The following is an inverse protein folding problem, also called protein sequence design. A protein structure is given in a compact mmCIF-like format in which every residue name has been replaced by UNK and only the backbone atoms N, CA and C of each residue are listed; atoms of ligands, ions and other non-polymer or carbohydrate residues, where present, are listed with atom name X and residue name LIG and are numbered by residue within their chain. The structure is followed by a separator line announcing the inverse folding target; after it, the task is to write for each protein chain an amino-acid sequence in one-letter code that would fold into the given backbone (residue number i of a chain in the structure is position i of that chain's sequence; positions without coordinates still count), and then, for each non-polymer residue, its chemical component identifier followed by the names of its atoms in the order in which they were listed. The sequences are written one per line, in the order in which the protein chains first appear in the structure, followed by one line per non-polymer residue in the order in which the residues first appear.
data_IF_076312739071
#
_entry.id   IF_076312739071
#
_cell.length_a   1.000
_cell.length_b   1.000
_cell.length_c   1.000
_cell.angle_alpha   90.00
_cell.angle_beta   90.00
_cell.angle_gamma   90.00
#
_symmetry.space_group_name_H-M   'P 1'
#
loop_
_entity.id
_entity.type
_entity.pdbx_description
1 polymer ?
#
# COMPACT_ATOMS: atom_id res chain seq x y z
N UNK A 1 43.82 65.86 6.28
CA UNK A 1 44.69 64.67 4.90
C UNK A 1 43.70 63.61 4.80
N UNK A 2 43.06 64.06 3.49
CA UNK A 2 42.27 63.04 2.90
C UNK A 2 42.23 62.00 2.42
N UNK A 3 42.30 60.39 2.31
CA UNK A 3 42.48 59.13 1.91
C UNK A 3 41.15 58.63 1.14
N UNK A 4 41.16 58.81 0.09
CA UNK A 4 39.53 57.90 -0.83
C UNK A 4 40.33 56.93 -0.86
N UNK A 5 39.08 56.04 -1.04
CA UNK A 5 39.18 54.44 -0.82
C UNK A 5 38.13 54.15 -2.81
N UNK A 6 38.72 54.01 -3.58
CA UNK A 6 37.96 53.19 -4.17
C UNK A 6 37.35 52.18 -4.37
N UNK A 7 36.24 51.88 -4.36
CA UNK A 7 35.56 50.38 -4.55
C UNK A 7 35.24 50.26 -5.94
N UNK A 8 35.83 48.90 -6.13
CA UNK A 8 35.87 47.97 -7.20
C UNK A 8 34.46 47.41 -7.35
N UNK A 9 33.12 48.05 -7.64
CA UNK A 9 32.04 46.76 -7.38
C UNK A 9 32.34 45.91 -8.74
N UNK A 10 32.00 44.34 -8.55
CA UNK A 10 31.71 43.80 -9.58
C UNK A 10 30.99 42.70 -9.65
N UNK A 11 29.91 43.31 -10.63
CA UNK A 11 28.54 42.28 -10.73
C UNK A 11 28.86 41.25 -11.18
N UNK A 12 28.26 40.55 -10.15
CA UNK A 12 27.66 39.20 -9.52
C UNK A 12 26.39 39.01 -10.54
N UNK A 13 26.79 38.48 -11.95
CA UNK A 13 25.09 38.30 -12.57
C UNK A 13 23.78 37.30 -12.00
N UNK A 14 23.12 37.90 -11.10
CA UNK A 14 21.89 37.17 -11.05
C UNK A 14 21.15 35.44 -11.55
N UNK A 15 21.72 34.64 -11.69
CA UNK A 15 20.87 33.65 -12.40
C UNK A 15 20.07 32.99 -11.79
N UNK A 16 19.63 33.84 -10.14
CA UNK A 16 18.14 33.42 -9.56
C UNK A 16 17.04 33.73 -10.37
N UNK A 17 17.07 34.94 -11.14
CA UNK A 17 15.66 35.46 -11.42
C UNK A 17 15.29 34.74 -13.16
N UNK A 18 16.27 33.66 -13.17
CA UNK A 18 15.89 32.67 -14.86
C UNK A 18 14.78 31.42 -13.99
N UNK A 19 14.97 31.43 -13.07
CA UNK A 19 14.51 29.91 -12.45
C UNK A 19 13.20 30.43 -11.43
N UNK A 20 13.00 31.86 -11.22
CA UNK A 20 11.67 32.06 -10.69
C UNK A 20 10.66 32.40 -11.79
N UNK A 21 11.16 32.48 -13.07
CA UNK A 21 9.84 32.89 -13.95
C UNK A 21 9.74 31.69 -15.23
N UNK A 22 10.71 30.55 -14.73
CA UNK A 22 9.67 29.20 -15.50
C UNK A 22 9.09 28.52 -14.76
N UNK A 23 9.17 28.43 -13.13
CA UNK A 23 7.93 27.99 -12.52
C UNK A 23 6.84 28.94 -12.18
N UNK A 24 6.67 29.95 -12.44
CA UNK A 24 5.64 30.71 -12.59
C UNK A 24 5.06 30.50 -13.82
N UNK A 25 5.67 30.35 -14.91
CA UNK A 25 5.31 30.04 -16.21
C UNK A 25 4.47 28.28 -16.21
N UNK A 26 4.71 27.29 -15.40
CA UNK A 26 4.45 25.72 -15.00
C UNK A 26 2.80 25.98 -14.29
N UNK A 27 2.93 27.15 -13.43
CA UNK A 27 1.65 27.18 -13.03
C UNK A 27 0.44 27.91 -13.40
N UNK A 28 0.67 28.62 -14.66
CA UNK A 28 -0.41 29.22 -15.14
C UNK A 28 -1.08 28.49 -16.42
N UNK A 29 -0.58 27.60 -16.69
CA UNK A 29 -1.00 26.31 -17.93
C UNK A 29 -1.59 25.58 -17.37
N UNK A 30 -2.18 25.09 -15.55
CA UNK A 30 -2.63 23.83 -15.25
C UNK A 30 -4.38 24.49 -14.78
N UNK A 31 -4.59 26.09 -15.29
CA UNK A 31 -5.78 26.31 -15.03
C UNK A 31 -7.10 26.78 -15.96
N UNK A 32 -6.87 25.97 -17.34
CA UNK A 32 -7.61 26.18 -18.54
C UNK A 32 -7.83 24.56 -18.74
N UNK A 33 -8.20 23.95 -18.47
CA UNK A 33 -8.55 22.17 -18.83
C UNK A 33 -10.43 22.19 -18.47
N UNK A 34 -11.33 22.51 -19.20
CA UNK A 34 -12.31 22.81 -19.40
C UNK A 34 -13.28 21.30 -18.47
N UNK A 35 -13.86 21.41 -17.80
CA UNK A 35 -14.36 20.51 -16.89
C UNK A 35 -15.32 19.75 -17.79
N UNK A 36 -14.89 18.90 -18.57
CA UNK A 36 -15.40 17.28 -19.55
C UNK A 36 -16.42 16.49 -18.32
N UNK A 37 -17.63 17.43 -18.82
CA UNK A 37 -18.78 16.32 -17.66
C UNK A 37 -18.60 14.90 -18.45
N UNK A 38 -17.84 14.09 -17.94
CA UNK A 38 -18.77 12.75 -18.51
C UNK A 38 -20.15 12.71 -18.12
N UNK A 39 -20.78 12.90 -19.36
CA UNK A 39 -22.64 12.67 -19.79
C UNK A 39 -22.42 10.97 -19.91
N UNK A 40 -22.31 10.46 -18.80
CA UNK A 40 -23.07 8.90 -18.57
C UNK A 40 -24.17 8.39 -19.75
N UNK A 41 -23.69 7.74 -20.72
CA UNK A 41 -24.65 6.90 -21.56
C UNK A 41 -26.20 6.40 -20.70
N UNK A 42 -26.84 6.74 -20.91
CA UNK A 42 -28.40 6.21 -19.83
C UNK A 42 -28.68 4.54 -21.08
N UNK A 43 -27.97 3.50 -20.65
CA UNK A 43 -28.82 2.28 -21.08
C UNK A 43 -29.91 2.27 -19.81
N UNK A 44 -31.25 2.25 -20.27
CA UNK A 44 -32.52 2.20 -19.04
C UNK A 44 -32.31 0.17 -18.89
N UNK A 45 -31.71 0.42 -18.06
CA UNK A 45 -32.21 -0.94 -16.63
C UNK A 45 -32.09 -0.45 -15.21
N UNK A 46 -33.39 -0.89 -14.97
CA UNK A 46 -33.56 -0.78 -13.59
C UNK A 46 -32.63 -0.40 -12.65
N UNK A 47 -32.01 0.52 -12.70
CA UNK A 47 -31.21 0.47 -10.99
C UNK A 47 -32.10 0.21 -10.05
N UNK A 48 -32.07 -0.96 -9.46
CA UNK A 48 -31.69 -1.24 -7.83
C UNK A 48 -30.95 -0.60 -6.95
N UNK A 49 -32.12 -0.17 -5.97
CA UNK A 49 -31.31 0.71 -5.10
C UNK A 49 -30.15 0.06 -4.66
N UNK A 50 -28.81 0.41 -4.98
CA UNK A 50 -27.45 -0.40 -4.23
C UNK A 50 -27.11 0.34 -3.01
N UNK A 51 -27.57 -0.66 -1.87
CA UNK A 51 -27.40 -0.42 -0.63
C UNK A 51 -26.55 -0.24 0.06
N UNK A 52 -26.37 0.61 1.25
CA UNK A 52 -25.15 1.69 1.72
C UNK A 52 -24.19 0.42 1.32
N UNK A 53 -22.87 1.08 0.94
CA UNK A 53 -21.68 0.74 0.80
C UNK A 53 -21.07 0.55 2.07
N UNK A 54 -20.41 0.02 2.53
CA UNK A 54 -19.09 -0.04 3.77
C UNK A 54 -17.81 0.01 3.19
N UNK A 55 -17.37 1.24 3.34
CA UNK A 55 -15.95 2.10 2.49
C UNK A 55 -15.15 1.38 3.78
N UNK A 56 -13.93 0.65 3.62
CA UNK A 56 -13.05 0.54 4.06
C UNK A 56 -11.61 0.81 3.79
N UNK A 57 -10.94 1.17 3.97
CA UNK A 57 -9.55 1.84 4.07
C UNK A 57 -8.16 0.41 5.12
N UNK A 58 -7.90 0.06 4.20
CA UNK A 58 -6.30 -0.90 4.58
C UNK A 58 -5.28 -0.76 4.60
N UNK A 59 -4.57 -0.45 5.70
CA UNK A 59 -3.38 0.49 5.40
C UNK A 59 -2.25 -0.27 6.18
N UNK A 60 -1.12 -0.85 5.70
CA UNK A 60 0.02 -1.74 5.98
C UNK A 60 0.82 -0.56 6.53
N UNK A 61 2.24 -0.93 7.15
CA UNK A 61 2.92 -0.53 8.02
C UNK A 61 3.84 0.47 7.46
N UNK A 62 3.15 1.60 8.69
CA UNK A 62 3.59 3.24 8.91
C UNK A 62 5.03 3.07 9.25
N UNK A 63 5.42 2.20 10.03
CA UNK A 63 6.80 1.99 10.43
C UNK A 63 7.80 2.61 10.84
N UNK A 64 7.13 3.79 11.41
CA UNK A 64 7.90 5.17 11.57
C UNK A 64 9.18 4.87 12.94
N UNK A 65 10.42 5.24 13.19
CA UNK A 65 11.45 5.24 13.77
C UNK A 65 11.66 5.77 14.41
N UNK A 66 11.92 7.45 14.15
CA UNK A 66 12.14 8.31 14.71
C UNK A 66 10.91 9.57 14.44
N UNK A 67 11.24 10.93 15.06
CA UNK A 67 10.76 12.12 15.04
C UNK A 67 10.32 12.71 13.37
N UNK A 68 11.59 12.50 12.44
CA UNK A 68 11.70 12.65 11.42
C UNK A 68 10.60 12.00 10.17
N UNK A 69 10.48 10.50 10.52
CA UNK A 69 9.86 9.63 10.20
C UNK A 69 8.64 9.55 10.32
N UNK A 70 8.29 9.87 11.79
CA UNK A 70 6.73 10.43 11.99
C UNK A 70 6.48 12.14 11.85
N UNK A 71 7.49 12.95 11.61
CA UNK A 71 6.79 14.23 10.28
C UNK A 71 6.53 13.79 9.20
N UNK A 72 7.50 12.58 8.58
CA UNK A 72 7.23 11.87 7.22
C UNK A 72 5.52 11.01 6.85
N UNK A 73 5.04 10.38 7.74
CA UNK A 73 3.98 10.14 8.12
C UNK A 73 3.41 11.36 8.06
N UNK A 74 2.81 12.01 8.94
CA UNK A 74 1.88 13.26 9.27
C UNK A 74 1.71 14.06 7.87
N UNK A 75 2.57 14.32 7.07
CA UNK A 75 2.23 15.14 5.98
C UNK A 75 2.40 14.47 4.73
N UNK A 76 2.59 13.77 4.90
CA UNK A 76 1.26 12.30 3.77
C UNK A 76 0.67 11.40 4.09
N UNK A 77 1.18 10.37 4.76
CA UNK A 77 -0.42 8.82 4.98
C UNK A 77 -1.35 9.74 5.70
N UNK A 78 -1.01 10.39 6.88
CA UNK A 78 -1.99 10.89 7.73
C UNK A 78 -2.65 12.42 7.25
N UNK A 79 -2.33 13.07 6.58
CA UNK A 79 -2.77 13.98 5.66
C UNK A 79 -3.61 13.48 4.80
N UNK A 80 -3.38 12.56 3.98
CA UNK A 80 -4.36 12.11 3.06
C UNK A 80 -5.80 11.29 4.17
N UNK A 81 -5.25 10.37 4.94
CA UNK A 81 -6.39 9.82 5.47
C UNK A 81 -7.08 10.68 6.41
N UNK A 82 -6.71 12.12 6.88
CA UNK A 82 -8.10 12.82 7.59
C UNK A 82 -8.66 13.59 6.68
N UNK A 83 -8.05 13.43 5.02
CA UNK A 83 -9.06 14.24 3.98
C UNK A 83 -9.84 13.21 3.57
N UNK A 84 -9.98 11.72 3.68
CA UNK A 84 -10.58 10.78 3.62
C UNK A 84 -11.79 11.08 4.32
N UNK A 85 -13.28 11.76 3.58
CA UNK A 85 -14.31 11.81 4.47
C UNK A 85 -15.49 11.13 4.05
N UNK A 86 -15.03 10.06 2.65
CA UNK A 86 -15.79 8.96 2.02
C UNK A 86 -15.62 7.45 2.58
N UNK A 87 -14.72 7.04 3.83
CA UNK A 87 -14.45 6.23 4.34
C UNK A 87 -15.08 6.11 5.88
N UNK A 88 -15.87 4.94 5.80
CA UNK A 88 -16.37 4.71 7.12
C UNK A 88 -15.79 3.85 8.42
N UNK A 89 -14.76 3.77 7.76
CA UNK A 89 -13.32 2.99 9.03
C UNK A 89 -12.28 2.62 8.30
N UNK A 90 -11.01 2.51 8.69
CA UNK A 90 -9.35 2.35 8.63
C UNK A 90 -9.37 1.34 9.65
N UNK A 91 -8.53 0.27 8.92
CA UNK A 91 -7.60 -0.63 9.77
C UNK A 91 -6.33 -0.72 9.59
N UNK A 92 -5.43 -1.02 9.97
CA UNK A 92 -3.87 -0.42 10.59
C UNK A 92 -3.45 -2.29 10.81
N UNK A 93 -2.55 -2.59 9.57
CA UNK A 93 -2.15 -3.84 10.00
C UNK A 93 -1.00 -4.02 10.29
N UNK A 94 -0.70 -3.58 11.15
CA UNK A 94 0.89 -3.71 12.12
C UNK A 94 1.91 -3.01 11.56
N UNK A 95 2.63 -2.95 12.32
CA UNK A 95 4.05 -1.91 11.80
C UNK A 95 3.86 -0.55 12.47
N UNK A 96 3.12 0.21 12.94
CA UNK A 96 3.01 1.12 13.11
C UNK A 96 4.07 1.97 13.74
N UNK A 97 5.03 0.81 14.29
CA UNK A 97 6.25 1.44 14.72
C UNK A 97 7.31 0.71 14.10
N UNK A 98 8.69 1.14 13.94
CA UNK A 98 9.84 0.66 13.80
C UNK A 98 10.81 0.71 15.02
N UNK A 99 10.20 -0.30 16.20
CA UNK A 99 10.90 -0.93 17.32
C UNK A 99 10.89 -0.04 18.19
N UNK A 100 10.89 1.50 18.02
CA UNK A 100 10.69 2.26 19.06
C UNK A 100 9.18 2.36 19.37
N UNK A 101 8.99 1.78 20.14
CA UNK A 101 7.76 1.59 20.97
C UNK A 101 7.60 3.06 22.15
N UNK A 102 8.33 4.23 22.23
CA UNK A 102 8.16 5.52 22.65
C UNK A 102 7.32 6.26 21.53
N UNK A 103 7.11 5.87 20.23
CA UNK A 103 6.67 6.98 19.35
C UNK A 103 5.19 6.32 19.08
N UNK A 104 4.39 4.68 19.66
CA UNK A 104 3.51 4.39 19.69
C UNK A 104 2.31 5.39 20.27
N UNK A 105 2.38 6.04 21.21
CA UNK A 105 1.13 6.90 21.78
C UNK A 105 1.29 8.20 20.92
N UNK A 106 2.20 8.69 20.05
CA UNK A 106 1.93 10.26 19.57
C UNK A 106 1.14 9.42 18.43
N UNK A 107 1.85 7.73 17.92
CA UNK A 107 0.95 7.19 16.23
C UNK A 107 -0.70 7.18 16.26
N UNK A 108 -0.91 6.30 17.70
CA UNK A 108 -2.25 6.30 17.87
C UNK A 108 -3.09 7.64 18.14
N UNK A 109 -2.17 8.55 18.45
CA UNK A 109 -3.39 9.94 19.15
C UNK A 109 -3.44 10.54 17.73
N UNK A 110 -2.70 10.57 16.71
CA UNK A 110 -2.86 10.75 15.37
C UNK A 110 -4.12 10.05 14.85
N UNK A 111 -3.99 8.46 14.79
CA UNK A 111 -5.21 7.92 14.24
C UNK A 111 -6.05 8.07 14.91
N UNK A 112 -6.50 7.83 16.48
CA UNK A 112 -7.58 8.60 17.00
C UNK A 112 -8.25 10.02 16.68
N UNK A 113 -7.30 10.83 16.37
CA UNK A 113 -7.99 12.14 15.75
C UNK A 113 -8.60 12.40 14.00
N UNK A 114 -8.48 11.22 13.61
CA UNK A 114 -9.45 10.46 12.32
C UNK A 114 -10.34 10.59 12.27
N UNK A 115 -11.47 10.95 10.83
CA UNK A 115 -12.56 11.54 11.09
C UNK A 115 -13.74 10.13 11.40
N UNK A 116 -13.21 9.27 11.39
CA UNK A 116 -13.83 7.42 11.48
C UNK A 116 -13.25 6.71 12.22
N UNK A 117 -13.51 5.75 12.61
CA UNK A 117 -13.82 4.76 13.24
C UNK A 117 -12.38 4.02 12.88
N UNK A 118 -11.27 3.70 14.04
CA UNK A 118 -9.70 3.35 13.38
C UNK A 118 -9.79 2.04 14.35
N UNK A 119 -9.01 0.97 13.78
CA UNK A 119 -8.78 -0.60 14.44
C UNK A 119 -6.85 -0.53 13.99
N UNK A 120 -6.37 -0.89 14.62
CA UNK A 120 -5.27 -1.53 14.41
C UNK A 120 -4.84 -3.06 14.63
N UNK A 121 -4.40 -3.56 14.13
CA UNK A 121 -3.06 -5.05 14.01
C UNK A 121 -2.16 -4.84 15.07
N UNK A 122 -1.41 -5.61 15.92
CA UNK A 122 -0.09 -5.48 16.18
C UNK A 122 0.87 -6.29 15.40
N UNK A 123 1.81 -5.62 14.53
CA UNK A 123 2.67 -5.79 14.02
C UNK A 123 3.96 -6.68 14.58
N UNK A 124 5.15 -7.13 14.04
CA UNK A 124 6.51 -7.41 14.89
C UNK A 124 7.43 -6.41 15.14
N UNK A 125 7.30 -5.29 14.73
CA UNK A 125 7.89 -4.23 14.99
C UNK A 125 7.41 -2.87 16.36
N UNK A 126 5.42 -3.71 16.65
CA UNK A 126 4.72 -3.02 17.60
C UNK A 126 5.21 -3.39 19.18
N UNK A 127 6.07 -4.48 19.30
CA UNK A 127 6.55 -4.53 20.40
C UNK A 127 7.78 -4.34 21.37
N UNK A 128 7.41 -4.15 22.60
CA UNK A 128 8.87 -4.14 23.55
C UNK A 128 9.97 -5.28 23.56
N UNK A 129 10.16 -5.36 22.93
CA UNK A 129 11.22 -6.85 22.60
C UNK A 129 12.63 -6.03 22.37
N UNK A 130 12.70 -5.37 21.14
CA UNK A 130 14.16 -4.59 20.51
C UNK A 130 15.11 -3.93 21.50
N UNK A 131 14.29 -2.96 22.37
CA UNK A 131 14.90 -2.25 23.75
C UNK A 131 15.23 -2.75 25.18
N UNK A 132 14.99 -4.14 24.70
CA UNK A 132 15.26 -4.71 26.17
C UNK A 132 16.37 -4.86 26.33
N UNK A 133 16.81 -4.69 27.55
CA UNK A 133 18.65 -5.07 28.22
C UNK A 133 18.92 -6.77 27.68
N UNK A 134 20.16 -6.85 26.99
CA UNK A 134 20.32 -8.40 26.03
C UNK A 134 20.63 -9.53 27.15
N UNK A 135 20.47 -9.16 29.26
CA UNK A 135 20.65 -10.17 30.15
C UNK A 135 19.61 -10.86 29.71
N UNK A 136 19.29 -12.24 29.93
CA UNK A 136 19.09 -13.88 29.96
C UNK A 136 17.93 -13.79 30.40
N UNK A 137 17.79 -13.14 31.99
CA UNK A 137 17.05 -12.94 32.52
C UNK A 137 15.64 -11.85 32.73
N UNK A 138 15.61 -10.88 31.72
CA UNK A 138 14.72 -10.12 31.19
C UNK A 138 14.15 -10.50 30.12
N UNK A 139 13.17 -11.16 30.51
CA UNK A 139 11.86 -11.19 29.88
C UNK A 139 11.22 -9.82 29.43
N UNK A 140 10.58 -9.16 28.87
CA UNK A 140 10.39 -7.69 28.90
C UNK A 140 8.45 -7.96 28.47
N UNK A 141 8.08 -7.66 28.98
CA UNK A 141 6.84 -7.84 28.70
C UNK A 141 6.08 -6.91 27.80
N UNK A 142 6.71 -8.03 26.53
CA UNK A 142 6.64 -7.82 24.92
C UNK A 142 5.43 -6.58 24.53
N UNK A 143 4.22 -6.67 24.76
CA UNK A 143 3.24 -6.07 25.07
C UNK A 143 2.72 -5.03 26.02
N UNK A 144 3.66 -4.42 26.60
CA UNK A 144 3.13 -3.52 27.67
C UNK A 144 2.49 -2.62 27.42
N UNK A 145 3.28 -2.09 26.56
CA UNK A 145 3.33 -0.64 25.48
C UNK A 145 1.77 -0.69 24.76
N UNK A 146 1.92 -1.69 23.89
CA UNK A 146 0.74 -1.88 23.24
C UNK A 146 -0.66 -2.28 24.19
N UNK A 147 -0.60 -3.13 24.82
CA UNK A 147 -1.56 -3.27 25.52
C UNK A 147 -2.50 -1.70 26.34
N UNK A 148 -1.10 -0.80 26.85
CA UNK A 148 -1.20 0.30 27.42
C UNK A 148 -2.38 1.14 26.74
N UNK A 149 -1.60 1.82 25.65
CA UNK A 149 -1.81 2.48 24.52
C UNK A 149 -3.00 1.74 23.07
N UNK A 150 -3.19 0.31 23.35
CA UNK A 150 -4.39 0.18 22.28
C UNK A 150 -5.49 -0.43 22.48
N UNK A 151 -4.87 -1.13 23.89
CA UNK A 151 -6.01 -2.03 24.95
C UNK A 151 -6.26 -3.04 24.64
N UNK A 152 -6.41 -3.62 23.22
CA UNK A 152 -6.78 -4.93 22.85
C UNK A 152 -5.37 -5.64 21.98
N UNK A 153 -5.12 -6.64 22.06
CA UNK A 153 -4.29 -8.04 21.11
C UNK A 153 -5.38 -8.46 19.49
N UNK A 154 -6.08 -9.06 20.11
CA UNK A 154 -7.19 -9.57 19.43
C UNK A 154 -8.40 -9.36 19.88
N UNK A 155 -8.91 -9.21 18.86
CA UNK A 155 -10.03 -8.54 18.75
C UNK A 155 -11.34 -8.88 17.49
N UNK A 156 -12.75 -9.09 17.83
CA UNK A 156 -13.83 -8.94 16.98
C UNK A 156 -15.02 -7.84 17.08
N UNK A 157 -15.16 -7.61 15.99
CA UNK A 157 -16.85 -6.87 15.75
C UNK A 157 -17.15 -6.64 14.75
N UNK A 158 -18.80 -6.73 14.58
CA UNK A 158 -19.59 -6.73 13.09
C UNK A 158 -19.98 -4.65 13.06
N UNK A 159 -19.38 -5.00 11.91
CA UNK A 159 -19.84 -3.67 10.97
C UNK A 159 -21.05 -3.80 10.17
N UNK A 160 -22.61 -3.33 10.08
CA UNK A 160 -23.44 -3.57 9.18
C UNK A 160 -23.20 -5.06 9.12
N UNK A 161 -23.25 -5.98 8.03
CA UNK A 161 -22.96 -7.24 7.22
C UNK A 161 -21.78 -7.96 7.07
N UNK A 162 -20.97 -6.82 8.07
CA UNK A 162 -19.60 -7.79 7.88
C UNK A 162 -18.99 -7.66 9.13
N UNK A 163 -18.18 -8.95 9.33
CA UNK A 163 -17.24 -9.30 10.91
C UNK A 163 -16.18 -8.80 10.79
N UNK A 164 -15.42 -8.35 11.14
CA UNK A 164 -14.04 -8.17 11.41
C UNK A 164 -13.34 -9.15 12.62
N UNK A 165 -12.48 -9.28 12.01
CA UNK A 165 -11.53 -10.20 13.43
C UNK A 165 -10.12 -9.64 12.98
N UNK A 166 -9.50 -9.10 13.57
CA UNK A 166 -8.18 -8.98 14.12
C UNK A 166 -7.49 -9.66 14.88
N UNK A 167 -6.24 -9.76 14.48
CA UNK A 167 -5.43 -11.25 15.39
C UNK A 167 -3.86 -11.00 15.36
N UNK A 168 -3.45 -10.56 16.22
CA UNK A 168 -1.92 -11.23 16.29
C UNK A 168 -1.58 -12.75 15.78
N UNK A 169 -0.85 -12.25 14.58
CA UNK A 169 -0.42 -13.20 14.20
C UNK A 169 1.51 -13.76 14.31
N UNK A 170 2.13 -13.10 14.94
CA UNK A 170 3.34 -13.11 15.48
C UNK A 170 3.77 -13.46 16.38
N UNK A 171 4.77 -14.65 16.17
CA UNK A 171 4.91 -15.32 17.49
C UNK A 171 6.45 -15.64 17.30
N UNK A 172 6.83 -15.25 18.15
CA UNK A 172 8.89 -15.47 17.97
C UNK A 172 9.05 -17.20 18.55
N UNK A 173 10.15 -17.58 18.02
CA UNK A 173 10.49 -18.79 17.62
C UNK A 173 11.57 -18.68 19.68
N UNK A 174 11.53 -19.80 19.97
CA UNK A 174 12.38 -19.97 20.75
C UNK A 174 14.04 -19.89 21.20
N UNK A 175 14.40 -19.57 19.51
CA UNK A 175 16.14 -19.49 19.38
C UNK A 175 16.44 -17.64 19.52
N UNK A 176 15.34 -17.19 19.59
CA UNK A 176 15.86 -15.45 20.05
C UNK A 176 14.16 -14.44 19.85
N UNK A 177 14.66 -13.56 20.46
CA UNK A 177 13.53 -12.62 21.00
C UNK A 177 13.23 -11.59 19.59
N UNK A 178 14.55 -11.90 18.58
CA UNK A 178 14.27 -10.96 16.89
C UNK A 178 14.04 -12.19 16.00
N UNK A 179 13.70 -13.57 16.36
CA UNK A 179 13.17 -14.52 15.47
C UNK A 179 12.00 -14.89 15.53
N UNK A 180 11.25 -14.48 14.52
CA UNK A 180 9.21 -14.63 14.35
C UNK A 180 8.83 -15.08 13.24
N UNK A 181 8.00 -15.72 13.27
CA UNK A 181 7.25 -16.70 12.45
C UNK A 181 5.79 -16.26 12.47
N UNK A 182 4.62 -16.33 11.32
CA UNK A 182 3.54 -16.10 11.22
C UNK A 182 2.67 -17.54 11.85
N UNK A 183 1.81 -17.76 13.22
CA UNK A 183 0.95 -18.69 13.37
C UNK A 183 0.12 -18.03 14.46
N UNK A 184 -0.83 -18.74 14.84
CA UNK A 184 -1.82 -18.52 16.11
C UNK A 184 -1.10 -19.78 17.45
N UNK A 185 -1.71 -19.23 18.79
CA UNK A 185 -1.63 -20.29 19.98
C UNK A 185 -2.88 -21.34 19.23
N UNK A 186 -2.94 -21.84 20.24
CA UNK A 186 -4.21 -23.18 20.41
C UNK A 186 -5.50 -22.59 20.63
N UNK A 187 -4.92 -21.28 22.07
CA UNK A 187 -6.41 -20.39 22.63
C UNK A 187 -6.77 -19.47 22.14
N UNK A 188 -5.80 -19.26 20.94
CA UNK A 188 -6.28 -18.36 19.59
C UNK A 188 -7.15 -18.94 18.47
N UNK A 189 -6.58 -20.19 18.08
CA UNK A 189 -7.56 -20.92 17.64
C UNK A 189 -8.76 -21.27 17.66
N UNK A 190 -9.15 -21.56 19.54
CA UNK A 190 -10.33 -22.15 19.77
C UNK A 190 -11.26 -20.71 19.93
N UNK A 191 -10.71 -19.35 20.15
CA UNK A 191 -11.01 -18.03 20.08
C UNK A 191 -11.44 -18.08 19.04
N UNK A 192 -10.26 -17.93 17.75
CA UNK A 192 -11.12 -17.59 16.70
C UNK A 192 -12.30 -18.63 15.97
N UNK A 193 -12.39 -19.98 16.13
CA UNK A 193 -13.48 -20.82 16.54
C UNK A 193 -14.64 -20.21 16.61
N UNK A 194 -14.53 -20.00 17.97
CA UNK A 194 -15.94 -19.86 18.93
C UNK A 194 -16.26 -18.07 18.12
N UNK A 195 -15.37 -17.61 17.48
CA UNK A 195 -15.99 -16.59 16.98
C UNK A 195 -17.03 -16.44 15.39
N UNK A 196 -15.78 -17.27 14.64
CA UNK A 196 -16.67 -17.55 13.19
C UNK A 196 -17.93 -18.40 13.26
N UNK A 197 -17.87 -19.04 14.30
CA UNK A 197 -19.00 -20.18 14.70
C UNK A 197 -20.01 -19.53 15.51
N UNK A 198 -20.26 -18.57 15.78
CA UNK A 198 -21.09 -17.42 17.08
C UNK A 198 -22.03 -17.49 15.69
N UNK A 199 -23.51 -18.30 15.78
CA UNK A 199 -24.60 -18.46 15.02
C UNK A 199 -24.71 -19.50 14.18
N UNK A 200 -23.70 -20.23 13.97
CA UNK A 200 -23.44 -21.52 13.45
C UNK A 200 -23.80 -22.76 14.26
N UNK A 201 -24.82 -22.93 15.22
CA UNK A 201 -25.19 -24.32 16.21
C UNK A 201 -25.16 -24.05 17.91
N UNK A 202 -25.84 -24.38 18.71
CA UNK A 202 -26.08 -24.55 20.08
C UNK A 202 -24.76 -24.09 21.41
N UNK A 203 -23.54 -23.99 20.61
CA UNK A 203 -22.17 -24.46 21.74
C UNK A 203 -22.32 -23.41 22.46
N UNK A 204 -23.18 -22.35 22.80
CA UNK A 204 -22.89 -21.29 23.95
C UNK A 204 -24.12 -20.78 24.71
N UNK A 205 -25.58 -21.40 24.53
CA UNK A 205 -26.99 -21.10 25.07
C UNK A 205 -27.03 -19.65 24.81
N UNK A 206 -26.15 -19.08 24.10
CA UNK A 206 -26.85 -17.84 23.67
C UNK A 206 -26.91 -17.74 22.11
N UNK A 207 -28.72 -17.44 21.90
CA UNK A 207 -28.79 -17.15 20.73
C UNK A 207 -28.01 -16.14 20.15
N UNK A 208 -27.66 -16.56 18.70
CA UNK A 208 -26.93 -15.43 18.00
C UNK A 208 -27.47 -13.95 17.64
N UNK A 209 -27.28 -13.12 17.42
CA UNK A 209 -27.81 -11.65 17.48
C UNK A 209 -27.96 -11.38 15.65
N UNK A 210 -29.02 -10.44 15.66
CA UNK A 210 -29.29 -10.08 14.69
C UNK A 210 -28.27 -10.14 12.95
N UNK A 211 -27.43 -9.27 14.02
CA UNK A 211 -25.93 -9.13 13.10
C UNK A 211 -25.40 -10.15 12.70
N UNK A 212 -24.73 -11.06 14.40
CA UNK A 212 -24.71 -12.48 13.37
C UNK A 212 -25.22 -13.07 12.68
N UNK A 213 -26.28 -13.29 12.87
CA UNK A 213 -27.21 -14.23 11.58
C UNK A 213 -27.06 -13.36 10.08
N UNK A 214 -26.56 -11.88 10.11
CA UNK A 214 -26.74 -11.61 9.17
C UNK A 214 -25.50 -11.38 8.33
N UNK A 215 -24.50 -11.54 8.63
CA UNK A 215 -22.81 -11.25 8.09
C UNK A 215 -22.61 -12.07 7.03
N UNK A 216 -22.41 -11.78 5.89
CA UNK A 216 -22.09 -11.92 4.51
C UNK A 216 -20.46 -12.17 4.22
N UNK A 217 -19.82 -11.52 4.83
CA UNK A 217 -18.35 -11.21 4.60
C UNK A 217 -17.79 -11.28 5.74
N UNK A 218 -16.87 -11.98 6.00
CA UNK A 218 -15.62 -12.34 7.22
C UNK A 218 -14.86 -11.37 6.57
N UNK A 219 -13.71 -10.14 7.57
CA UNK A 219 -12.13 -10.17 7.02
C UNK A 219 -11.51 -10.50 8.37
N UNK A 220 -10.67 -11.44 7.92
CA UNK A 220 -9.56 -11.85 8.96
C UNK A 220 -8.33 -10.84 8.86
N UNK A 221 -8.08 -9.99 9.85
CA UNK A 221 -6.84 -9.25 9.36
C UNK A 221 -5.87 -9.56 10.00
N UNK A 222 -4.41 -9.73 9.61
CA UNK A 222 -3.29 -10.19 10.73
C UNK A 222 -2.24 -9.63 10.13
N UNK A 223 -1.09 -9.14 10.52
CA UNK A 223 0.29 -8.33 10.49
C UNK A 223 0.79 -9.61 9.48
N UNK A 224 1.19 -11.06 9.49
CA UNK A 224 2.31 -11.36 8.75
C UNK A 224 1.27 -12.76 7.56
N UNK A 225 1.54 -12.39 6.70
CA UNK A 225 0.29 -13.07 5.47
C UNK A 225 0.20 -14.84 5.52
N UNK A 226 -0.86 -15.00 5.36
CA UNK A 226 -1.45 -16.03 5.93
C UNK A 226 -0.88 -17.60 4.50
N UNK A 227 0.30 -17.28 3.07
CA UNK A 227 0.06 -18.07 2.12
C UNK A 227 1.44 -18.80 3.07
N UNK A 228 2.87 -17.90 3.70
CA UNK A 228 3.93 -18.71 3.90
C UNK A 228 3.44 -18.82 5.78
N UNK A 229 2.36 -18.82 6.20
CA UNK A 229 2.26 -19.01 7.25
C UNK A 229 2.32 -20.95 7.89
N UNK A 230 3.26 -21.11 9.01
CA UNK A 230 2.36 -22.55 8.76
C UNK A 230 1.18 -22.65 9.45
N UNK A 231 0.63 -23.51 9.81
CA UNK A 231 -0.65 -24.08 10.05
C UNK A 231 -1.88 -23.16 9.15
N UNK A 232 -2.01 -22.99 8.13
CA UNK A 232 -2.36 -22.07 7.54
C UNK A 232 -4.06 -22.70 7.64
N UNK A 233 -3.77 -24.01 7.05
CA UNK A 233 -5.11 -24.88 6.32
C UNK A 233 -5.79 -25.22 7.81
N UNK A 234 -5.41 -25.57 8.95
CA UNK A 234 -6.04 -25.16 10.31
C UNK A 234 -6.38 -24.06 10.47
N UNK A 235 -6.58 -23.56 10.37
CA UNK A 235 -6.50 -22.25 10.64
C UNK A 235 -8.25 -21.79 9.74
N UNK A 236 -7.80 -22.24 8.89
CA UNK A 236 -8.63 -21.79 7.26
C UNK A 236 -10.04 -22.80 7.97
N UNK A 237 -9.99 -24.33 8.02
CA UNK A 237 -10.55 -25.23 8.38
C UNK A 237 -11.79 -24.56 9.47
N UNK A 238 -11.31 -23.91 10.43
CA UNK A 238 -12.50 -23.12 11.24
C UNK A 238 -13.48 -22.19 10.99
N UNK A 239 -13.52 -21.84 9.47
CA UNK A 239 -14.69 -20.98 9.06
C UNK A 239 -14.88 -22.04 8.41
N UNK A 240 -16.68 -21.54 8.57
CA UNK A 240 -17.88 -22.92 8.13
C UNK A 240 -17.89 -22.36 7.04
N UNK A 241 -17.77 -21.33 6.00
CA UNK A 241 -17.67 -20.89 4.67
C UNK A 241 -16.63 -19.95 4.35
N UNK A 242 -15.31 -20.77 3.43
CA UNK A 242 -14.34 -19.98 3.44
C UNK A 242 -14.54 -19.14 2.15
N UNK A 243 -15.80 -19.23 1.17
CA UNK A 243 -16.30 -18.56 0.14
C UNK A 243 -16.46 -17.17 0.70
N UNK A 244 -17.02 -16.52 1.81
CA UNK A 244 -17.00 -15.49 2.80
C UNK A 244 -16.18 -14.79 3.63
N UNK A 245 -14.57 -15.31 3.48
CA UNK A 245 -13.43 -14.93 4.27
C UNK A 245 -12.42 -14.46 2.96
N UNK A 246 -11.96 -13.15 3.51
CA UNK A 246 -10.97 -12.52 2.81
C UNK A 246 -9.62 -12.06 4.31
N UNK A 247 -9.04 -12.61 3.68
CA UNK A 247 -7.67 -12.88 4.38
C UNK A 247 -7.03 -11.04 4.32
N UNK A 248 -6.20 -10.44 5.11
CA UNK A 248 -6.13 -9.17 4.85
C UNK A 248 -4.68 -9.16 5.73
N UNK A 249 -3.86 -8.71 5.19
CA UNK A 249 -2.11 -8.52 5.68
C UNK A 249 -1.49 -7.75 5.04
N UNK A 250 -0.12 -6.79 5.95
CA UNK A 250 0.85 -6.04 5.47
C UNK A 250 2.19 -6.38 5.38
N UNK A 251 3.21 -6.42 6.45
CA UNK A 251 4.30 -7.43 6.93
C UNK A 251 5.66 -6.85 5.77
N UNK A 252 5.04 -7.12 4.63
CA UNK A 252 6.23 -7.87 3.10
C UNK A 252 6.46 -6.42 2.92
N UNK A 253 5.87 -5.41 2.84
CA UNK A 253 6.20 -4.07 2.14
C UNK A 253 6.22 -4.58 0.54
N UNK A 254 5.27 -4.98 0.09
CA UNK A 254 5.28 -5.72 -1.25
C UNK A 254 3.26 -5.77 -1.40
N UNK A 255 2.72 -5.69 -2.33
CA UNK A 255 1.31 -5.46 -2.71
C UNK A 255 1.45 -6.90 -3.67
N UNK A 256 0.73 -7.61 -3.07
CA UNK A 256 -0.12 -8.69 -3.98
C UNK A 256 -1.25 -9.37 -3.43
N UNK A 257 -2.18 -10.13 -4.71
CA UNK A 257 -2.88 -10.38 -4.31
C UNK A 257 -3.80 -11.66 -5.06
N UNK A 258 -3.99 -12.84 -3.96
CA UNK A 258 -4.69 -14.25 -4.67
C UNK A 258 -5.85 -14.60 -4.89
N UNK A 259 -6.45 -14.53 -5.22
CA UNK A 259 -7.92 -14.51 -5.20
C UNK A 259 -8.37 -15.80 -4.79
N UNK A 260 -7.51 -16.75 -5.31
CA UNK A 260 -7.99 -18.15 -5.29
C UNK A 260 -7.84 -18.23 -3.65
N UNK A 261 -6.98 -18.00 -3.02
CA UNK A 261 -6.98 -17.91 -1.33
C UNK A 261 -7.25 -16.36 -0.82
N UNK A 262 -8.31 -15.75 -1.70
CA UNK A 262 -8.77 -14.56 -0.81
C UNK A 262 -8.46 -13.89 0.22
N UNK A 263 -6.61 -13.96 -0.35
CA UNK A 263 -5.69 -12.91 0.41
C UNK A 263 -5.63 -11.74 -0.34
N UNK A 264 -5.18 -11.06 0.49
CA UNK A 264 -4.76 -9.61 -0.01
C UNK A 264 -3.40 -8.84 0.89
N UNK A 265 -2.46 -8.76 0.45
CA UNK A 265 -1.65 -8.17 1.14
C UNK A 265 -1.24 -6.62 0.59
N UNK A 266 -1.36 -5.88 1.59
CA UNK A 266 -2.01 -4.49 1.07
C UNK A 266 -0.93 -3.71 1.20
N UNK A 267 0.84 -4.20 1.42
CA UNK A 267 1.78 -3.34 1.27
C UNK A 267 2.20 -2.74 2.43
N UNK A 268 2.94 -1.80 1.69
CA UNK A 268 3.20 -0.72 3.10
C UNK A 268 3.09 0.77 3.03
N UNK A 269 2.64 1.76 3.58
CA UNK A 269 2.38 3.05 3.71
C UNK A 269 3.73 3.96 3.92
N UNK A 270 4.45 3.49 4.63
CA UNK A 270 5.96 3.93 4.40
C UNK A 270 6.95 3.75 3.16
N UNK A 271 5.99 2.50 2.35
CA UNK A 271 7.10 2.17 0.88
C UNK A 271 8.35 1.37 1.82
N UNK A 272 9.74 1.54 1.04
CA UNK A 272 10.87 0.83 1.58
C UNK A 272 11.19 1.72 3.10
N UNK A 273 11.02 1.71 4.02
CA UNK A 273 11.37 2.50 5.80
C UNK A 273 11.69 4.05 5.41
N UNK A 274 10.76 4.40 4.73
CA UNK A 274 11.18 5.34 4.51
C UNK A 274 12.27 6.23 3.62
N UNK A 275 13.01 5.74 3.20
CA UNK A 275 14.11 5.35 1.87
C UNK A 275 13.81 6.19 0.56
N UNK A 276 14.71 6.80 0.10
CA UNK A 276 14.68 6.88 -1.40
C UNK A 276 14.88 8.92 -1.26
N UNK A 277 14.93 9.03 -2.67
CA UNK A 277 15.14 10.31 -2.76
C UNK A 277 13.99 11.25 -2.60
N UNK A 278 14.22 12.26 -1.82
CA UNK A 278 12.82 13.18 -1.00
C UNK A 278 12.72 14.14 -2.12
N UNK A 279 11.02 14.37 -2.13
CA UNK A 279 10.20 15.06 -3.24
C UNK A 279 10.48 16.44 -2.81
N UNK A 280 9.32 17.60 -3.63
CA UNK A 280 9.70 19.03 -2.90
C UNK A 280 9.16 19.00 -1.69
N UNK A 281 8.36 18.27 -0.84
CA UNK A 281 8.24 18.52 0.12
C UNK A 281 8.18 17.73 0.92
N UNK A 282 9.80 16.93 0.79
CA UNK A 282 10.53 16.68 1.89
C UNK A 282 10.96 15.30 1.71
N UNK A 283 9.88 14.11 1.58
CA UNK A 283 9.12 12.97 1.84
C UNK A 283 10.03 12.31 1.30
N UNK A 284 10.72 11.10 1.67
CA UNK A 284 11.15 9.71 0.45
C UNK A 284 10.32 9.25 -0.52
N UNK A 285 10.70 9.16 -1.61
CA UNK A 285 10.15 8.50 -2.69
C UNK A 285 9.73 6.91 -1.80
N UNK A 286 10.34 6.49 -1.43
CA UNK A 286 10.09 4.98 -0.91
C UNK A 286 9.04 3.89 -1.47
N UNK A 287 9.84 3.42 -2.71
CA UNK A 287 8.97 2.79 -3.72
C UNK A 287 9.35 1.05 -2.82
N UNK A 288 7.70 0.62 -3.05
CA UNK A 288 8.29 -0.64 -2.63
C UNK A 288 8.68 -2.03 -3.61
N UNK A 289 8.75 -3.02 -2.82
CA UNK A 289 9.61 -4.02 -3.79
C UNK A 289 8.80 -4.63 -5.35
N UNK A 290 7.70 -3.94 -5.06
CA UNK A 290 6.86 -4.92 -6.29
C UNK A 290 6.73 -3.55 -7.25
N UNK A 291 7.44 -2.37 -7.08
CA UNK A 291 7.14 -1.42 -7.80
C UNK A 291 6.38 -0.59 -7.58
N UNK A 292 4.95 -1.02 -7.08
CA UNK A 292 4.35 0.03 -6.79
C UNK A 292 4.42 1.15 -5.40
N UNK A 293 4.02 2.41 -6.14
CA UNK A 293 4.05 3.65 -5.00
C UNK A 293 3.83 2.96 -3.70
N UNK A 294 3.85 3.50 -2.39
CA UNK A 294 3.34 3.66 -1.19
C UNK A 294 1.89 4.51 -1.38
N UNK A 295 1.29 3.09 -0.69
CA UNK A 295 -0.09 3.22 -0.64
C UNK A 295 -1.02 2.48 -0.08
N UNK A 296 -2.28 2.51 0.00
CA UNK A 296 -3.48 1.41 0.74
C UNK A 296 -4.16 1.24 0.02
N UNK A 297 -4.99 -0.06 0.10
CA UNK A 297 -6.10 -0.22 -0.36
C UNK A 297 -7.84 0.13 0.17
N UNK A 298 -8.28 0.51 -0.48
CA UNK A 298 -10.12 0.52 -0.33
C UNK A 298 -11.25 -0.08 -1.02
N UNK A 299 -11.57 -0.72 0.14
CA UNK A 299 -12.42 -2.14 0.34
C UNK A 299 -13.78 -0.88 0.09
N UNK A 300 -14.81 -1.57 -0.88
CA UNK A 300 -16.26 -1.01 -0.80
C UNK A 300 -16.92 -2.61 -0.90
N UNK A 301 -17.38 -2.39 0.28
CA UNK A 301 -18.28 -4.23 0.61
C UNK A 301 -19.57 -3.65 0.44
N UNK A 302 -20.50 -4.95 -0.38
CA UNK A 302 -21.49 -4.54 -0.39
C UNK A 302 -22.12 -5.57 0.71
N UNK A 303 -24.03 -5.19 0.32
CA UNK A 303 -24.80 -6.26 1.33
C UNK A 303 -24.75 -7.40 0.97
N UNK A 304 -24.62 -7.69 0.00
CA UNK A 304 -24.62 -9.45 -0.25
C UNK A 304 -22.65 -9.92 -0.08
N UNK A 305 -21.48 -9.24 0.68
CA UNK A 305 -20.98 -9.64 0.88
C UNK A 305 -19.70 -9.48 -0.59
N UNK A 306 -20.11 -9.15 -1.48
CA UNK A 306 -19.05 -9.10 -2.43
C UNK A 306 -18.35 -7.58 -2.17
N UNK A 307 -17.12 -7.24 -2.69
CA UNK A 307 -16.45 -6.08 -2.55
C UNK A 307 -15.99 -5.60 -3.87
N UNK A 308 -15.36 -4.56 -3.88
CA UNK A 308 -14.87 -3.71 -5.43
C UNK A 308 -13.28 -3.40 -4.16
N UNK A 309 -12.14 -3.42 -4.31
CA UNK A 309 -11.00 -3.29 -4.11
C UNK A 309 -10.37 -1.53 -5.26
N UNK A 310 -9.90 -1.00 -4.75
CA UNK A 310 -9.27 0.26 -5.07
C UNK A 310 -7.51 0.58 -4.31
N UNK A 311 -6.38 0.31 -4.97
CA UNK A 311 -5.39 1.01 -4.69
C UNK A 311 -5.25 2.41 -4.55
N UNK A 312 -4.96 3.25 -3.86
CA UNK A 312 -4.65 4.37 -3.48
C UNK A 312 -3.23 4.73 -3.26
N UNK A 313 -2.79 5.20 -4.30
CA UNK A 313 -1.11 5.98 -3.89
C UNK A 313 -1.21 7.16 -3.20
N UNK A 314 -0.76 7.01 -1.65
CA UNK A 314 -0.54 8.09 -1.11
C UNK A 314 0.40 9.34 -2.17
N UNK A 315 -0.48 10.86 -1.97
CA UNK A 315 0.04 11.93 -2.48
C UNK A 315 -0.46 11.95 -4.10
N UNK A 316 -0.84 10.91 -4.43
CA UNK A 316 -1.17 11.12 -5.68
C UNK A 316 -2.92 10.99 -6.03
N UNK A 317 -3.41 10.98 -7.43
CA UNK A 317 -4.88 11.25 -7.55
C UNK A 317 -5.59 10.04 -7.46
N UNK A 318 -6.81 9.48 -6.79
CA UNK A 318 -7.18 8.87 -7.07
C UNK A 318 -7.18 7.77 -7.95
N UNK A 319 -7.44 7.99 -9.19
CA UNK A 319 -7.39 7.38 -10.69
C UNK A 319 -5.75 7.02 -11.03
N UNK A 320 -4.35 7.32 -10.64
CA UNK A 320 -3.61 6.89 -10.67
C UNK A 320 -2.91 5.49 -10.37
N UNK A 321 -3.75 4.19 -10.56
CA UNK A 321 -3.25 3.07 -9.85
C UNK A 321 -2.84 2.07 -10.94
N UNK A 322 -1.59 2.70 -11.70
CA UNK A 322 -1.24 1.66 -12.61
C UNK A 322 0.24 2.73 -13.19
N UNK A 323 1.19 2.26 -13.81
CA UNK A 323 2.16 3.05 -14.67
C UNK A 323 2.45 2.03 -16.30
N UNK A 324 3.12 2.10 -17.18
CA UNK A 324 3.62 2.09 -18.47
C UNK A 324 4.85 2.40 -18.43
N UNK A 325 5.77 1.43 -19.11
CA UNK A 325 6.85 1.67 -19.04
C UNK A 325 7.57 1.03 -20.26
N UNK A 326 8.36 2.30 -21.55
CA UNK A 326 8.23 1.35 -23.06
C UNK A 326 10.38 0.90 -22.63
N UNK A 327 10.14 -0.61 -22.50
CA UNK A 327 11.67 -0.69 -22.79
C UNK A 327 12.12 -1.43 -24.06
N UNK A 328 13.46 -0.76 -24.56
CA UNK A 328 13.70 -0.96 -26.02
C UNK A 328 14.44 -2.65 -25.88
N UNK A 329 13.66 -3.08 -27.29
CA UNK A 329 14.14 -4.64 -27.03
C UNK A 329 15.48 -4.84 -27.96
N UNK A 330 15.85 -3.88 -28.45
CA UNK A 330 16.96 -3.85 -28.98
C UNK A 330 17.62 -2.40 -28.56
N UNK A 331 19.07 -2.56 -29.82
CA UNK A 331 19.96 -1.12 -29.04
C UNK A 331 19.50 -0.02 -30.57
N UNK A 332 18.80 -0.35 -31.24
CA UNK A 332 18.36 0.32 -32.13
C UNK A 332 17.02 1.37 -31.71
N UNK A 333 16.09 0.60 -30.96
CA UNK A 333 15.13 1.88 -30.22
C UNK A 333 14.14 1.44 -31.33
N UNK A 334 14.09 0.57 -32.36
CA UNK A 334 13.15 0.72 -33.30
C UNK A 334 12.22 -0.12 -32.40
N UNK A 335 12.12 -0.76 -31.71
CA UNK A 335 10.81 -1.60 -31.34
C UNK A 335 10.56 -2.11 -29.67
N UNK A 336 9.64 -1.81 -29.11
CA UNK A 336 9.54 -1.82 -27.90
C UNK A 336 8.51 -2.68 -27.03
N UNK A 337 8.75 -3.44 -25.66
CA UNK A 337 7.97 -3.99 -25.22
C UNK A 337 7.65 -2.91 -24.14
N UNK A 338 6.36 -2.90 -23.78
CA UNK A 338 5.65 -2.51 -22.91
C UNK A 338 5.47 -3.26 -21.33
N UNK A 339 5.86 -2.39 -20.45
CA UNK A 339 5.38 -3.07 -19.41
C UNK A 339 4.18 -2.27 -18.57
N UNK A 340 3.56 -3.33 -18.54
CA UNK A 340 1.94 -2.27 -17.26
C UNK A 340 1.97 -2.83 -16.02
N UNK A 341 2.22 -2.12 -14.86
CA UNK A 341 2.46 -2.20 -13.74
C UNK A 341 1.10 -1.81 -12.81
N UNK A 342 0.19 -2.87 -12.44
CA UNK A 342 -1.23 -2.46 -12.12
C UNK A 342 -0.99 -2.57 -10.71
N UNK A 343 -1.23 -1.63 -10.01
CA UNK A 343 -0.95 -1.58 -8.08
C UNK A 343 -1.69 -2.22 -7.81
N UNK A 344 -2.05 -3.39 -6.91
CA UNK A 344 -2.85 -4.03 -6.15
C UNK A 344 -3.86 -5.10 -7.49
N UNK A 345 -3.20 -5.45 -8.61
CA UNK A 345 -3.57 -6.05 -9.84
C UNK A 345 -4.15 -7.64 -9.35
N UNK A 346 -4.61 -8.17 -9.51
CA UNK A 346 -4.71 -10.01 -9.12
C UNK A 346 -4.53 -10.66 -10.65
N UNK A 347 -3.62 -11.98 -9.81
CA UNK A 347 -2.76 -12.72 -11.02
C UNK A 347 -3.55 -12.87 -12.37
N UNK A 348 -4.80 -12.97 -11.92
CA UNK A 348 -6.35 -13.59 -13.06
C UNK A 348 -6.42 -12.48 -13.72
N UNK A 349 -5.93 -11.32 -13.47
CA UNK A 349 -6.61 -10.09 -13.99
C UNK A 349 -5.94 -10.10 -15.59
N UNK A 350 -6.92 -9.29 -16.39
CA UNK A 350 -6.87 -9.19 -17.55
C UNK A 350 -6.12 -7.41 -18.30
N UNK A 351 -5.18 -7.45 -18.81
CA UNK A 351 -4.43 -5.85 -19.43
C UNK A 351 -4.80 -6.22 -20.20
N UNK A 352 -5.66 -5.01 -21.00
CA UNK A 352 -5.16 -4.31 -22.78
C UNK A 352 -4.82 -2.96 -23.03
N UNK A 353 -4.16 -2.76 -23.70
CA UNK A 353 -3.84 -1.10 -24.24
C UNK A 353 -3.71 -1.17 -25.61
N UNK A 354 -4.36 0.27 -25.46
CA UNK A 354 -4.86 1.26 -26.89
C UNK A 354 -4.08 2.54 -27.01
N UNK A 355 -4.11 2.96 -28.34
CA UNK A 355 -3.75 3.87 -28.08
C UNK A 355 -2.12 4.20 -29.21
N UNK A 356 -1.80 2.94 -29.52
CA UNK A 356 -0.72 2.60 -30.36
C UNK A 356 -1.18 2.03 -31.88
N UNK A 357 -1.60 3.29 -32.61
CA UNK A 357 -1.97 3.16 -33.91
C UNK A 357 -3.68 2.97 -34.02
N UNK A 358 -3.71 1.86 -34.82
CA UNK A 358 -5.39 1.30 -35.42
C UNK A 358 -5.71 0.09 -33.90
N UNK A 359 -4.78 -0.52 -33.33
CA UNK A 359 -4.80 -1.70 -32.93
C UNK A 359 -5.12 -1.78 -30.86
N UNK A 360 -5.93 -2.42 -30.59
CA UNK A 360 -5.50 -2.81 -29.22
C UNK A 360 -4.79 -3.89 -28.97
N UNK A 361 -3.66 -3.68 -28.39
CA UNK A 361 -2.45 -4.88 -27.93
C UNK A 361 -3.30 -5.78 -26.66
N UNK A 362 -3.31 -7.08 -26.84
CA UNK A 362 -3.90 -8.28 -25.40
C UNK A 362 -1.62 -8.02 -24.45
N UNK A 363 -1.99 -8.14 -23.21
CA UNK A 363 -0.91 -8.31 -22.77
C UNK A 363 -0.71 -9.36 -21.82
N UNK A 364 0.12 -10.27 -21.45
CA UNK A 364 0.37 -11.32 -20.83
C UNK A 364 0.92 -11.42 -19.27
N UNK A 365 0.53 -12.15 -18.34
CA UNK A 365 1.95 -11.75 -17.12
C UNK A 365 3.21 -11.79 -17.34
N UNK A 366 3.92 -11.02 -16.75
CA UNK A 366 5.29 -10.78 -16.59
C UNK A 366 5.78 -11.59 -15.11
N UNK A 367 7.40 -12.14 -15.72
CA UNK A 367 7.80 -12.75 -14.48
C UNK A 367 9.07 -11.93 -14.10
N UNK A 368 9.26 -10.71 -14.34
CA UNK A 368 9.78 -9.89 -14.31
C UNK A 368 10.04 -9.19 -13.21
N UNK A 369 10.87 -8.76 -12.73
CA UNK A 369 10.95 -6.99 -11.56
C UNK A 369 10.03 -6.06 -12.48
N UNK A 370 9.53 -5.40 -11.40
CA UNK A 370 8.41 -3.99 -12.43
C UNK A 370 10.17 -3.05 -12.35
N UNK A 371 10.11 -2.31 -13.58
CA UNK A 371 10.61 -1.41 -14.32
C UNK A 371 10.63 -0.36 -13.02
N UNK A 372 10.07 -0.09 -12.73
CA UNK A 372 10.02 1.15 -11.26
C UNK A 372 11.34 1.05 -10.64
N UNK A 373 11.37 -0.52 -10.24
CA UNK A 373 12.70 -1.04 -9.41
C UNK A 373 13.94 -1.23 -10.20
N UNK A 374 14.09 -1.46 -11.21
CA UNK A 374 14.93 -1.32 -12.37
C UNK A 374 15.88 -0.04 -12.10
N UNK A 375 14.78 0.88 -12.45
CA UNK A 375 15.68 2.19 -12.45
C UNK A 375 15.91 2.90 -11.18
N UNK A 376 15.83 2.46 -9.56
CA UNK A 376 15.64 2.52 -8.56
C UNK A 376 16.95 1.66 -8.48
N UNK A 377 17.00 0.63 -8.56
CA UNK A 377 18.32 0.14 -8.64
C UNK A 377 19.90 0.39 -9.56
N UNK A 378 19.34 0.81 -10.45
CA UNK A 378 20.56 1.41 -11.02
C UNK A 378 21.13 2.71 -10.74
N UNK A 379 20.24 3.41 -10.53
CA UNK A 379 20.20 5.04 -9.92
C UNK A 379 21.32 4.47 -9.09
N UNK A 380 20.92 3.51 -7.49
CA UNK A 380 21.65 3.57 -6.79
C UNK A 380 22.71 2.51 -7.00
N UNK A 381 22.91 2.02 -8.11
CA UNK A 381 24.29 1.58 -8.60
C UNK A 381 25.43 2.73 -9.04
N UNK A 382 24.75 3.73 -9.88
CA UNK A 382 25.55 4.78 -10.51
C UNK A 382 25.83 5.97 -9.23
N UNK A 383 25.45 5.72 -8.01
CA UNK A 383 26.40 6.45 -7.17
C UNK A 383 27.92 5.89 -6.75
N UNK A 384 28.61 7.04 -6.47
CA UNK A 384 29.75 6.43 -5.91
C UNK A 384 29.65 6.04 -4.21
N UNK A 385 30.55 5.14 -3.67
CA UNK A 385 30.83 4.86 -2.25
C UNK A 385 30.35 5.52 -1.24
N UNK A 386 31.70 6.66 -1.86
CA UNK A 386 31.24 7.37 -0.35
C UNK A 386 29.69 8.54 -0.33
N UNK A 387 29.36 8.87 -1.67
CA UNK A 387 27.88 9.33 -1.61
C UNK A 387 27.07 8.51 -1.01
N UNK A 388 27.13 7.00 -1.34
CA UNK A 388 26.01 5.97 -0.92
C UNK A 388 26.03 6.02 0.88
N UNK A 389 27.53 6.50 1.07
CA UNK A 389 28.07 6.41 2.95
C UNK A 389 27.61 7.62 3.56
N UNK A 390 27.42 8.69 2.47
CA UNK A 390 26.96 9.91 2.94
C UNK A 390 25.65 10.57 3.43
N UNK A 391 24.80 9.55 2.55
CA UNK A 391 23.10 9.89 1.76
C UNK A 391 22.52 8.17 1.98
N UNK A 392 22.79 7.76 3.10
CA UNK A 392 22.25 6.58 3.37
C UNK A 392 20.44 6.39 3.23
N UNK A 393 19.81 7.21 3.89
CA UNK A 393 18.70 7.62 3.66
C UNK A 393 18.01 8.05 2.36
N UNK A 394 18.42 7.98 1.24
CA UNK A 394 18.31 8.34 0.13
C UNK A 394 18.21 7.08 -0.73
N UNK A 395 18.69 5.79 -0.33
CA UNK A 395 18.90 4.36 -0.89
C UNK A 395 17.86 3.36 -0.40
N UNK A 396 17.17 3.08 -1.33
CA UNK A 396 15.99 2.13 -1.33
C UNK A 396 16.36 1.11 -1.44
N UNK A 397 16.84 -0.05 -0.69
CA UNK A 397 17.64 -1.08 -0.69
C UNK A 397 16.44 -1.88 -1.49
N UNK A 398 15.87 -2.06 -2.68
CA UNK A 398 15.38 -3.22 -3.38
C UNK A 398 16.07 -4.12 -4.05
N UNK A 399 15.33 -4.86 -4.40
CA UNK A 399 16.23 -6.91 -5.11
C UNK A 399 14.90 -6.97 -6.04
N UNK A 400 15.66 -7.43 -7.41
CA UNK A 400 14.70 -7.98 -8.57
C UNK A 400 14.13 -8.58 -7.68
N UNK A 401 12.68 -9.05 -7.77
CA UNK A 401 11.64 -10.07 -7.68
C UNK A 401 10.33 -9.74 -8.27
N UNK A 402 10.14 -10.39 -9.03
CA UNK A 402 9.01 -11.07 -9.70
C UNK A 402 7.86 -10.12 -9.06
N UNK A 403 7.42 -8.77 -10.23
CA UNK A 403 5.97 -8.18 -9.53
C UNK A 403 4.84 -9.20 -9.83
N UNK A 404 3.91 -9.25 -9.05
CA UNK A 404 2.88 -10.18 -9.04
C UNK A 404 1.59 -9.15 -9.82
N UNK A 405 1.93 -8.04 -9.90
CA UNK A 405 1.23 -7.51 -10.84
C UNK A 405 1.63 -6.85 -12.06
N UNK A 406 2.26 -7.02 -12.71
CA UNK A 406 3.28 -6.76 -13.61
C UNK A 406 2.57 -7.74 -15.33
N UNK A 407 2.60 -6.75 -16.10
CA UNK A 407 1.93 -7.34 -17.36
C UNK A 407 2.84 -7.19 -18.51
N UNK A 408 3.21 -7.45 -19.63
CA UNK A 408 4.16 -7.32 -20.34
C UNK A 408 3.02 -7.30 -22.09
N UNK A 409 3.22 -6.60 -22.77
CA UNK A 409 2.50 -6.87 -24.15
C UNK A 409 2.76 -7.96 -25.15
N UNK A 410 2.36 -8.77 -25.20
CA UNK A 410 2.65 -9.99 -25.74
C UNK A 410 3.30 -9.70 -27.37
N UNK A 411 3.10 -8.60 -28.08
CA UNK A 411 3.79 -8.54 -29.20
C UNK A 411 5.03 -7.58 -28.69
N UNK A 412 6.15 -7.14 -29.86
CA UNK A 412 6.99 -6.03 -29.93
C UNK A 412 6.15 -4.64 -30.44
N UNK A 413 6.18 -3.21 -30.16
CA UNK A 413 5.70 -2.55 -30.52
C UNK A 413 6.48 -1.67 -31.25
N UNK A 414 6.26 -1.10 -32.50
CA UNK A 414 6.71 -0.48 -33.35
C UNK A 414 6.91 1.07 -33.04
N UNK A 415 8.80 1.60 -33.04
CA UNK A 415 8.49 2.99 -32.69
C UNK A 415 8.01 3.68 -33.91
N UNK A 416 7.72 5.43 -33.51
CA UNK A 416 7.62 5.67 -32.72
C UNK A 416 6.83 5.49 -31.76
N UNK A 417 6.62 5.94 -30.44
CA UNK A 417 5.32 5.08 -29.34
C UNK A 417 5.14 6.82 -29.13
N UNK A 418 3.43 6.85 -28.67
CA UNK A 418 2.86 7.90 -28.43
C UNK A 418 3.40 7.99 -26.89
N UNK A 419 3.24 9.59 -26.35
CA UNK A 419 3.43 10.02 -25.23
C UNK A 419 2.34 9.30 -24.14
N UNK A 420 1.27 9.20 -24.75
CA UNK A 420 0.36 8.82 -24.00
C UNK A 420 -0.71 7.06 -24.62
N UNK A 421 -1.26 6.26 -23.53
CA UNK A 421 -1.96 5.23 -24.21
C UNK A 421 -3.36 5.02 -22.94
N UNK A 422 -3.44 3.87 -23.43
CA UNK A 422 -5.23 3.69 -22.79
C UNK A 422 -5.05 2.80 -22.40
N UNK A 423 -4.97 2.28 -21.19
CA UNK A 423 -5.26 1.14 -20.24
C UNK A 423 -6.20 0.81 -20.26
N UNK A 424 -6.62 -0.60 -20.05
CA UNK A 424 -8.40 -1.33 -19.42
C UNK A 424 -7.01 -2.44 -18.38
N UNK A 425 -8.04 -2.23 -17.52
CA UNK A 425 -7.33 -3.30 -16.24
C UNK A 425 -9.02 -3.88 -15.90
N UNK A 426 -9.04 -5.13 -15.85
CA UNK A 426 -10.32 -5.75 -15.25
C UNK A 426 -9.84 -7.72 -14.34
N UNK A 427 -10.04 -7.41 -13.30
CA UNK A 427 -10.70 -8.61 -12.70
C UNK A 427 -11.85 -9.06 -11.92
N UNK A 428 -12.07 -10.39 -10.74
CA UNK A 428 -12.97 -10.16 -9.77
C UNK A 428 -13.27 -9.09 -9.43
N UNK A 429 -12.75 -8.10 -9.01
CA UNK A 429 -12.65 -7.19 -7.56
C UNK A 429 -12.12 -5.87 -8.49
N UNK A 430 -11.48 -5.77 -9.48
CA UNK A 430 -10.81 -4.21 -9.04
C UNK A 430 -11.37 -4.11 -11.00
N UNK A 431 -11.65 -2.90 -11.57
CA UNK A 431 -11.88 -2.31 -12.61
C UNK A 431 -11.17 -1.11 -12.90
N UNK A 432 -10.06 -0.68 -14.26
CA UNK A 432 -9.58 0.18 -14.47
C UNK A 432 -9.37 0.47 -15.25
N UNK A 433 -9.72 2.12 -16.00
CA UNK A 433 -9.43 2.23 -17.36
C UNK A 433 -9.17 3.52 -17.32
N UNK A 434 -7.89 3.99 -17.78
CA UNK A 434 -6.64 5.12 -17.31
C UNK A 434 -6.16 5.34 -18.53
N UNK A 435 -6.16 6.67 -19.40
CA UNK A 435 -5.08 7.16 -20.11
C UNK A 435 -3.33 7.45 -18.92
N UNK A 436 -2.55 6.98 -19.78
CA UNK A 436 -1.46 6.93 -18.82
C UNK A 436 -0.23 7.91 -19.51
N UNK A 437 0.81 8.10 -19.20
CA UNK A 437 2.17 9.10 -20.18
C UNK A 437 2.85 8.03 -20.02
N UNK A 438 3.40 7.48 -21.10
CA UNK A 438 4.22 6.32 -21.16
C UNK A 438 5.76 6.87 -20.36
N UNK A 439 6.56 5.82 -19.72
CA UNK A 439 7.57 6.23 -18.92
C UNK A 439 8.48 5.50 -19.80
N UNK A 440 10.29 5.78 -19.89
CA UNK A 440 11.46 5.35 -20.56
C UNK A 440 12.47 4.64 -19.78
N UNK A 441 12.73 3.19 -19.72
CA UNK A 441 13.74 3.17 -18.79
C UNK A 441 14.77 3.99 -20.01
N UNK A 442 15.49 4.59 -18.80
CA UNK A 442 16.80 4.98 -19.19
C UNK A 442 18.13 4.66 -18.85
N UNK A 443 18.84 4.50 -19.77
CA UNK A 443 20.29 3.37 -20.41
C UNK A 443 21.06 3.89 -19.08
#
# INVERSE_FOLDING_TARGET
MAGSFLFHGRMVGDKSLKYTLLTLALALTCTLVGSVRLSGADGGGGRKARGRVLRVALVGDLQVDDSTEMGYARRSVYRELYGRRDLDMCIFLGDMVNDNMSLLPESVGVVDSLPYQCFMVLGNHDRDVYRAPKSSSYRPRDLYTWRKVVGYVDTSFIRGNVRFVLMNNVRHSDSGMTDYVGGFTDRQKHWLDSVLNRGVGETSGKKPSRAERNTSLTILATHIPFSPMKGRDSVLALAPDTSRLLLVSGHTHFVSRDDSLRELIVGAACGSWWRGVKDSDGIPYALQSCGAPRGYFVADIHRNGTYDLSYKCIDRPAYDQLSVWAVPSDSTDSSYRLYINVFGGSSDGIVRISGLGRRTCACERSQMAAPEVEQVIRLNASRSRDYRKAHRDEFIPLRRKPSPHLWQTVDLIPGPLPAYVNVIYRDAHMRIRQRVQMSYVQE
#
